data_IF_542844302303
#
_entry.id   IF_542844302303
#
_cell.length_a   1.000
_cell.length_b   1.000
_cell.length_c   1.000
_cell.angle_alpha   90.00
_cell.angle_beta   90.00
_cell.angle_gamma   90.00
#
_symmetry.space_group_name_H-M   'P 1'
#
loop_
_entity.id
_entity.type
_entity.pdbx_description
1 polymer ?
#
# COMPACT_ATOMS: atom_id res chain seq x y z
N UNK A 1 -20.59 -29.53 13.93
CA UNK A 1 -19.65 -28.35 13.86
C UNK A 1 -19.68 -27.78 12.55
N UNK A 2 -20.59 -26.68 12.44
CA UNK A 2 -20.41 -25.67 11.13
C UNK A 2 -19.01 -25.38 10.37
N UNK A 3 -18.20 -25.71 9.67
CA UNK A 3 -17.40 -24.79 9.28
C UNK A 3 -17.75 -23.83 8.71
N UNK A 4 -17.17 -22.37 9.44
CA UNK A 4 -17.80 -21.41 8.57
C UNK A 4 -16.08 -20.93 6.98
N UNK A 5 -16.74 -20.71 6.28
CA UNK A 5 -15.58 -20.84 5.01
C UNK A 5 -15.80 -18.96 4.96
N UNK A 6 -14.48 -18.56 4.40
CA UNK A 6 -14.14 -17.26 3.73
C UNK A 6 -12.93 -17.15 2.47
N UNK A 7 -13.48 -16.41 2.39
CA UNK A 7 -13.13 -16.00 0.73
C UNK A 7 -11.63 -15.75 0.67
N UNK A 8 -10.72 -16.51 -0.55
CA UNK A 8 -9.53 -16.30 -0.34
C UNK A 8 -9.19 -14.81 -0.61
N UNK A 9 -9.77 -14.32 -1.75
CA UNK A 9 -9.51 -12.85 -2.35
C UNK A 9 -9.94 -11.84 -1.13
N UNK A 10 -11.09 -12.14 -0.63
CA UNK A 10 -12.16 -11.05 -0.22
C UNK A 10 -12.09 -11.08 1.21
N UNK A 11 -12.00 -12.17 2.08
CA UNK A 11 -12.42 -12.24 3.42
C UNK A 11 -13.40 -12.33 3.98
N UNK A 12 -14.59 -12.20 2.99
CA UNK A 12 -16.04 -12.32 3.17
C UNK A 12 -16.54 -14.02 3.52
N UNK A 13 -17.53 -13.87 4.19
CA UNK A 13 -18.29 -15.24 4.72
C UNK A 13 -18.49 -15.77 3.41
N UNK A 14 -18.04 -17.01 3.32
CA UNK A 14 -19.02 -17.80 2.10
C UNK A 14 -20.19 -18.65 2.91
N UNK A 15 -21.60 -18.76 1.85
CA UNK A 15 -22.02 -19.72 2.54
C UNK A 15 -21.67 -20.95 2.03
N UNK A 16 -22.17 -21.99 2.85
CA UNK A 16 -21.25 -23.49 2.61
C UNK A 16 -21.84 -24.28 1.39
N UNK A 17 -22.77 -23.61 0.32
CA UNK A 17 -23.05 -24.01 -0.84
C UNK A 17 -22.76 -22.82 -1.71
N UNK A 18 -21.90 -22.40 -2.58
CA UNK A 18 -21.56 -21.23 -3.44
C UNK A 18 -20.52 -21.82 -4.40
N UNK A 19 -20.50 -21.32 -5.67
CA UNK A 19 -19.64 -21.32 -6.67
C UNK A 19 -18.98 -20.13 -6.58
N UNK A 20 -19.65 -19.02 -6.23
CA UNK A 20 -18.75 -17.68 -6.62
C UNK A 20 -19.11 -16.92 -5.05
N UNK A 21 -18.08 -16.10 -4.92
CA UNK A 21 -18.31 -15.19 -3.76
C UNK A 21 -19.13 -14.04 -4.08
N UNK A 22 -19.65 -13.82 -3.93
CA UNK A 22 -21.02 -12.86 -3.78
C UNK A 22 -20.58 -10.89 -3.38
N UNK A 23 -19.96 -11.17 -2.79
CA UNK A 23 -18.97 -9.92 -2.85
C UNK A 23 -17.68 -9.36 -3.73
N UNK A 24 -17.07 -10.67 -4.01
CA UNK A 24 -16.34 -10.01 -5.52
C UNK A 24 -16.19 -10.68 -6.86
N UNK A 25 -16.86 -11.73 -6.54
CA UNK A 25 -16.81 -12.36 -7.92
C UNK A 25 -15.80 -13.76 -8.13
N UNK A 26 -14.96 -13.72 -6.65
CA UNK A 26 -14.03 -14.75 -6.86
C UNK A 26 -14.43 -15.88 -6.48
N UNK A 27 -14.10 -17.23 -7.77
CA UNK A 27 -14.36 -19.13 -7.57
C UNK A 27 -14.60 -19.22 -6.04
N UNK A 28 -15.73 -19.73 -5.17
CA UNK A 28 -15.79 -20.11 -3.61
C UNK A 28 -15.04 -21.89 -3.65
N UNK A 29 -15.06 -22.42 -4.86
CA UNK A 29 -13.83 -23.34 -4.62
C UNK A 29 -12.69 -23.44 -3.96
N UNK A 30 -12.10 -21.99 -3.76
CA UNK A 30 -11.23 -21.43 -3.32
C UNK A 30 -11.34 -20.83 -1.99
N UNK A 31 -11.29 -21.54 -0.83
CA UNK A 31 -11.97 -20.81 0.18
C UNK A 31 -10.66 -21.05 1.29
N UNK A 32 -10.95 -20.63 2.31
CA UNK A 32 -9.91 -20.39 3.25
C UNK A 32 -11.16 -21.43 4.77
N UNK A 33 -10.42 -22.33 5.17
CA UNK A 33 -11.04 -23.73 6.10
C UNK A 33 -10.39 -22.49 7.15
N UNK A 34 -10.28 -22.28 8.79
CA UNK A 34 -9.80 -21.41 9.48
C UNK A 34 -9.82 -19.94 9.65
N UNK A 35 -9.89 -19.86 10.52
CA UNK A 35 -9.47 -17.66 11.36
C UNK A 35 -9.21 -16.97 10.05
N UNK A 36 -9.97 -15.88 9.59
CA UNK A 36 -9.69 -14.80 8.61
C UNK A 36 -8.25 -14.27 8.76
N UNK A 37 -6.92 -14.35 7.88
CA UNK A 37 -5.98 -14.28 7.97
C UNK A 37 -5.88 -12.84 8.14
N UNK A 38 -5.40 -12.06 9.76
CA UNK A 38 -5.66 -11.06 9.67
C UNK A 38 -4.71 -9.63 8.97
N UNK A 39 -4.42 -9.98 8.04
CA UNK A 39 -3.35 -9.27 7.16
C UNK A 39 -4.24 -9.73 5.46
N UNK A 40 -5.29 -8.48 4.88
CA UNK A 40 -5.36 -8.17 3.93
C UNK A 40 -4.36 -6.58 3.56
N UNK A 41 -3.49 -6.86 3.26
CA UNK A 41 -2.12 -5.71 2.66
C UNK A 41 -3.37 -5.01 1.50
N UNK A 42 -4.03 -4.31 1.23
CA UNK A 42 -5.29 -3.80 0.32
C UNK A 42 -4.21 -3.36 -0.63
N UNK A 43 -3.97 -3.66 -1.67
CA UNK A 43 -3.20 -2.58 -2.42
C UNK A 43 -3.30 -1.00 -2.75
N UNK A 44 -4.23 -0.84 -2.25
CA UNK A 44 -4.15 1.19 -1.84
C UNK A 44 -2.96 1.64 -0.93
N UNK A 45 -2.62 0.21 -0.20
CA UNK A 45 -1.25 1.49 0.79
C UNK A 45 -0.45 1.30 0.27
N UNK A 46 -0.01 0.52 -0.82
CA UNK A 46 1.30 -0.01 -2.02
C UNK A 46 1.50 1.65 -2.91
N UNK A 47 0.43 1.57 -3.30
CA UNK A 47 0.26 3.14 -4.26
C UNK A 47 0.06 4.31 -3.30
N UNK A 48 -0.25 4.79 -2.09
CA UNK A 48 0.14 5.65 -1.12
C UNK A 48 1.16 5.84 -0.86
N UNK A 49 2.21 4.69 -0.58
CA UNK A 49 3.68 4.60 0.04
C UNK A 49 4.49 5.28 -1.57
N UNK A 50 4.23 4.57 -2.90
CA UNK A 50 4.56 5.03 -4.28
C UNK A 50 4.53 6.16 -4.73
N UNK A 51 3.31 7.15 -4.32
CA UNK A 51 2.71 8.49 -4.82
C UNK A 51 3.73 9.10 -3.74
N UNK A 52 3.47 9.03 -2.86
CA UNK A 52 4.32 9.94 -1.53
C UNK A 52 5.69 10.02 -1.70
N UNK A 53 6.61 8.94 -2.50
CA UNK A 53 7.94 8.44 -2.56
C UNK A 53 8.52 9.67 -3.63
N UNK A 54 7.50 9.27 -4.94
CA UNK A 54 7.55 10.28 -6.23
C UNK A 54 7.19 11.85 -5.92
N UNK A 55 6.41 12.09 -4.79
CA UNK A 55 6.51 13.26 -4.23
C UNK A 55 7.40 14.22 -4.25
N UNK A 56 8.04 13.23 -3.31
CA UNK A 56 9.06 13.52 -2.09
C UNK A 56 10.57 13.65 -3.39
N UNK A 57 11.15 12.73 -4.17
CA UNK A 57 11.79 12.54 -5.31
C UNK A 57 11.58 14.06 -6.12
N UNK A 58 10.47 14.54 -6.66
CA UNK A 58 9.89 15.77 -7.56
C UNK A 58 10.35 16.91 -6.46
N UNK A 59 9.87 17.04 -5.42
CA UNK A 59 9.89 17.68 -4.84
C UNK A 59 11.70 18.09 -4.47
N UNK A 60 12.66 17.33 -4.22
CA UNK A 60 13.86 17.41 -3.54
C UNK A 60 14.61 18.14 -5.00
N UNK A 61 14.11 17.42 -6.26
CA UNK A 61 14.72 17.61 -7.57
C UNK A 61 14.40 19.16 -8.22
N UNK A 62 12.77 19.53 -8.15
CA UNK A 62 11.99 20.38 -8.69
C UNK A 62 11.47 21.61 -7.80
N UNK A 63 11.23 21.12 -6.84
CA UNK A 63 10.78 22.15 -5.96
C UNK A 63 11.73 23.10 -5.43
N UNK A 64 12.74 22.64 -4.61
CA UNK A 64 13.44 23.54 -3.98
C UNK A 64 14.09 24.53 -5.25
N UNK A 65 14.01 23.97 -6.05
CA UNK A 65 14.81 25.17 -7.02
C UNK A 65 13.55 26.62 -7.44
N UNK A 66 12.28 25.99 -7.06
CA UNK A 66 11.34 27.29 -7.40
C UNK A 66 11.08 28.08 -5.67
N UNK A 67 11.44 27.55 -4.30
CA UNK A 67 11.63 28.33 -3.36
C UNK A 67 12.95 29.24 -3.22
N UNK A 68 13.82 29.16 -4.42
CA UNK A 68 15.40 29.86 -3.82
C UNK A 68 16.35 29.59 -5.34
N UNK A 69 16.08 30.92 -6.14
CA UNK A 69 15.72 31.04 -7.28
C UNK A 69 17.75 31.17 -7.34
N UNK A 70 18.57 31.27 -6.23
CA UNK A 70 19.97 32.06 -6.28
C UNK A 70 20.64 30.57 -5.33
N UNK A 71 20.00 29.29 -5.53
CA UNK A 71 20.71 28.04 -4.94
C UNK A 71 22.00 27.47 -5.56
N UNK A 72 23.43 27.52 -4.91
CA UNK A 72 24.31 26.47 -6.13
C UNK A 72 24.07 24.83 -6.09
N UNK A 73 23.94 24.22 -7.05
CA UNK A 73 23.68 22.85 -7.38
C UNK A 73 24.27 21.31 -6.44
N UNK A 74 24.84 22.26 -5.74
CA UNK A 74 25.93 21.11 -4.97
C UNK A 74 25.88 21.47 -3.19
N UNK A 75 24.45 22.26 -3.38
CA UNK A 75 24.23 22.45 -1.61
C UNK A 75 23.30 21.53 -1.04
N UNK A 76 22.55 20.86 -1.49
CA UNK A 76 21.19 20.14 -1.57
C UNK A 76 21.58 18.83 -1.04
N UNK A 77 22.89 18.48 -1.45
CA UNK A 77 23.12 17.33 -0.31
C UNK A 77 23.64 17.54 0.70
N UNK A 78 24.07 18.77 0.88
CA UNK A 78 24.56 19.10 2.28
C UNK A 78 23.48 19.01 3.19
N UNK A 79 22.51 20.03 3.36
CA UNK A 79 21.50 20.38 3.98
C UNK A 79 20.84 18.62 4.55
N UNK A 80 19.96 18.20 3.97
CA UNK A 80 19.64 17.10 4.24
C UNK A 80 20.37 15.80 4.96
N UNK A 81 21.61 15.91 4.77
CA UNK A 81 22.56 14.53 5.52
C UNK A 81 23.44 14.89 6.92
N UNK A 82 23.32 16.52 7.43
CA UNK A 82 23.83 17.25 8.37
C UNK A 82 22.90 16.76 9.52
N UNK A 83 21.18 16.67 9.25
CA UNK A 83 20.71 16.72 10.33
C UNK A 83 20.30 14.91 11.02
N UNK A 84 21.73 14.02 10.44
CA UNK A 84 21.41 12.65 10.90
C UNK A 84 22.51 12.98 11.50
N UNK A 85 23.55 13.64 11.66
CA UNK A 85 24.92 13.58 12.33
C UNK A 85 24.58 14.65 13.63
N UNK A 86 23.70 14.99 14.38
CA UNK A 86 24.18 15.78 16.10
C UNK A 86 22.89 14.82 16.64
#
# INVERSE_FOLDING_TARGET
>A
MANKRYCLKCGAELPEVSEYCGRCGYPARIHLIDEPPKLRITYKLGIVIFLLGLLSHLFVNYGVAFLNPNLPENTLYVLVYTDEAL
#
